data_IF_817288954242
#
_entry.id   IF_817288954242
#
_cell.length_a   1.000
_cell.length_b   1.000
_cell.length_c   1.000
_cell.angle_alpha   90.00
_cell.angle_beta   90.00
_cell.angle_gamma   90.00
#
_symmetry.space_group_name_H-M   'P 1'
#
loop_
_entity.id
_entity.type
_entity.pdbx_description
1 polymer ?
#
# COMPACT_ATOMS: atom_id res chain seq x y z
N UNK A 1 -22.06 -1.89 -3.28
CA UNK A 1 -21.18 -2.11 -2.25
C UNK A 1 -19.55 -1.77 -3.36
N UNK A 2 -19.54 -2.36 -4.46
CA UNK A 2 -18.23 -2.60 -5.35
C UNK A 2 -17.24 -1.79 -5.34
N UNK A 3 -18.19 -0.56 -5.60
CA UNK A 3 -17.46 1.14 -5.98
C UNK A 3 -17.01 1.81 -4.81
N UNK A 4 -17.59 0.85 -3.30
CA UNK A 4 -16.63 1.59 -2.44
C UNK A 4 -15.39 1.29 -1.91
N UNK A 5 -15.29 -0.22 -2.41
CA UNK A 5 -13.87 -1.28 -2.15
C UNK A 5 -13.19 -0.62 -3.42
N UNK A 6 -13.45 -0.53 -4.66
CA UNK A 6 -12.52 0.19 -5.62
C UNK A 6 -11.89 0.91 -5.47
N UNK A 7 -12.63 2.06 -5.14
CA UNK A 7 -12.06 3.34 -4.54
C UNK A 7 -10.80 3.36 -3.27
N UNK A 8 -11.61 2.51 -2.23
CA UNK A 8 -10.33 2.38 -1.45
C UNK A 8 -9.15 1.26 -2.13
N UNK A 9 -9.23 0.57 -3.14
CA UNK A 9 -8.28 -0.11 -3.20
C UNK A 9 -6.94 1.19 -4.54
N UNK A 10 -7.82 1.94 -4.73
CA UNK A 10 -7.46 2.95 -5.70
C UNK A 10 -6.22 4.16 -4.99
N UNK A 11 -7.02 4.68 -3.45
CA UNK A 11 -6.30 5.18 -2.79
C UNK A 11 -4.91 4.37 -1.87
N UNK A 12 -5.15 3.05 -1.67
CA UNK A 12 -3.81 2.57 -1.61
C UNK A 12 -2.80 2.21 -2.54
N UNK A 13 -3.49 1.93 -3.73
CA UNK A 13 -2.04 1.84 -4.98
C UNK A 13 -1.48 3.52 -5.26
N UNK A 14 -2.38 4.69 -4.82
CA UNK A 14 -1.53 5.72 -4.85
C UNK A 14 -1.07 6.07 -4.06
N UNK A 15 -1.07 5.96 -2.45
CA UNK A 15 -0.57 6.13 -1.28
C UNK A 15 0.68 4.86 -1.63
N UNK A 16 0.64 4.07 -2.60
CA UNK A 16 1.94 3.43 -2.57
C UNK A 16 2.78 3.78 -3.31
N UNK A 17 2.18 4.28 -4.12
CA UNK A 17 2.83 5.11 -5.07
C UNK A 17 4.03 6.34 -4.45
N UNK A 18 2.99 6.84 -3.78
CA UNK A 18 3.44 8.38 -2.95
C UNK A 18 4.71 7.74 -2.11
N UNK A 19 4.59 6.71 -1.36
CA UNK A 19 5.65 5.90 -0.27
C UNK A 19 6.86 5.82 -0.79
N UNK A 20 6.77 4.97 -2.21
CA UNK A 20 7.72 4.91 -3.18
C UNK A 20 8.50 5.88 -3.57
N UNK A 21 7.92 6.75 -3.93
CA UNK A 21 8.61 8.45 -4.56
C UNK A 21 9.43 8.69 -2.72
N UNK A 22 8.90 8.86 -1.89
CA UNK A 22 9.08 9.44 -0.71
C UNK A 22 10.39 8.69 -0.43
N UNK A 23 10.36 7.26 -0.69
CA UNK A 23 11.70 6.20 -0.43
C UNK A 23 12.78 6.85 -1.06
N UNK A 24 12.57 7.19 -2.53
CA UNK A 24 13.58 7.33 -3.80
C UNK A 24 13.98 8.46 -3.57
N UNK A 25 13.15 10.02 -2.73
CA UNK A 25 14.26 11.22 -2.58
C UNK A 25 14.73 10.60 -1.16
N UNK A 26 14.47 10.22 -0.55
CA UNK A 26 15.24 9.84 1.23
C UNK A 26 16.12 9.67 0.68
N UNK A 27 16.46 8.23 -0.31
CA UNK A 27 17.82 7.81 -0.60
C UNK A 27 18.50 8.70 -1.22
N UNK A 28 17.64 9.76 -2.28
CA UNK A 28 18.83 10.36 -3.24
C UNK A 28 19.49 11.08 -2.02
N UNK A 29 18.72 12.21 -0.82
CA UNK A 29 19.05 12.72 0.11
C UNK A 29 20.41 12.03 0.77
N UNK A 30 20.18 10.92 1.28
CA UNK A 30 21.12 10.08 1.70
C UNK A 30 22.31 10.41 1.08
N UNK A 31 22.44 9.68 -0.04
CA UNK A 31 23.73 10.09 -1.48
C UNK A 31 24.38 11.46 -1.61
N UNK A 32 23.25 12.00 -1.42
CA UNK A 32 24.09 13.63 -1.48
C UNK A 32 24.58 14.36 -0.27
N UNK A 33 23.77 14.28 1.18
CA UNK A 33 24.36 14.42 2.22
C UNK A 33 25.99 13.25 2.23
N UNK A 34 25.90 12.26 2.03
CA UNK A 34 27.06 11.69 1.78
C UNK A 34 28.32 12.31 1.11
N UNK A 35 27.92 12.75 -0.40
CA UNK A 35 29.06 12.93 -0.70
C UNK A 35 28.99 14.73 -0.40
N UNK A 36 28.25 15.48 -0.07
CA UNK A 36 28.67 16.62 0.48
C UNK A 36 30.07 16.73 1.91
N UNK A 37 29.47 15.49 2.92
CA UNK A 37 30.47 15.14 3.64
C UNK A 37 31.63 15.26 3.38
N UNK A 38 31.50 13.76 2.18
CA UNK A 38 32.53 13.21 1.61
C UNK A 38 33.59 14.26 0.79
N UNK A 39 33.06 14.99 0.36
CA UNK A 39 33.87 15.73 -0.85
C UNK A 39 33.86 17.50 -0.31
N UNK A 40 33.97 17.63 1.02
CA UNK A 40 34.22 18.97 1.78
C UNK A 40 35.54 19.29 2.52
N UNK A 41 36.44 19.15 2.49
CA UNK A 41 37.71 19.32 3.58
C UNK A 41 37.74 19.90 4.46
N UNK A 42 36.75 20.99 4.18
CA UNK A 42 36.30 22.08 5.79
C UNK A 42 35.86 21.35 7.04
N UNK A 43 34.96 20.13 6.67
CA UNK A 43 34.26 19.09 7.38
C UNK A 43 34.92 18.16 7.64
N UNK A 44 36.35 17.46 7.71
CA UNK A 44 37.47 16.78 8.12
C UNK A 44 37.84 17.57 9.25
N UNK A 45 38.38 18.89 8.82
CA UNK A 45 39.65 19.15 9.89
C UNK A 45 38.57 19.86 11.09
N UNK A 46 37.31 20.00 11.19
CA UNK A 46 36.13 20.02 12.46
C UNK A 46 36.52 18.76 13.36
N UNK A 47 36.12 17.59 12.71
CA UNK A 47 36.23 16.18 13.57
C UNK A 47 37.74 15.98 14.02
N UNK A 48 38.64 16.48 13.49
CA UNK A 48 40.17 16.28 14.02
C UNK A 48 40.37 17.28 15.75
N UNK A 49 39.32 18.67 15.12
CA UNK A 49 39.42 19.70 16.70
C UNK A 49 38.96 19.24 17.77
N UNK A 50 37.67 18.13 17.64
CA UNK A 50 36.89 17.74 18.72
C UNK A 50 37.41 16.46 19.34
N UNK A 51 38.54 15.80 19.34
CA UNK A 51 39.37 15.41 19.52
C UNK A 51 40.46 15.61 20.04
N UNK A 52 40.98 17.11 20.32
CA UNK A 52 41.78 18.15 21.22
C UNK A 52 41.56 18.57 22.26
N UNK A 53 40.56 18.65 22.44
CA UNK A 53 39.62 19.40 23.52
C UNK A 53 40.04 18.44 25.12
N UNK A 54 41.08 17.61 25.39
CA UNK A 54 41.01 17.14 26.94
C UNK A 54 42.68 16.59 27.06
N UNK A 55 43.56 17.53 27.16
CA UNK A 55 44.69 17.93 27.59
C UNK A 55 45.62 19.03 27.91
N UNK A 56 45.64 19.16 29.49
CA UNK A 56 45.85 20.58 29.86
C UNK A 56 47.32 20.91 29.91
N UNK A 57 47.72 22.29 29.74
CA UNK A 57 48.90 22.36 30.65
C UNK A 57 48.71 24.19 31.03
N UNK A 58 48.84 24.80 31.76
CA UNK A 58 49.30 25.61 32.08
C UNK A 58 50.69 25.88 32.34
N UNK A 59 51.72 26.76 32.64
CA UNK A 59 51.44 28.26 33.14
C UNK A 59 52.30 29.86 33.05
N UNK A 60 52.00 31.10 33.45
CA UNK A 60 52.56 32.11 33.56
C UNK A 60 52.87 32.97 32.05
N UNK A 61 52.09 34.03 32.27
CA UNK A 61 52.71 35.67 32.87
C UNK A 61 51.83 36.81 33.09
N UNK A 62 51.94 37.62 34.43
CA UNK A 62 52.07 38.78 34.15
C UNK A 62 50.37 39.53 34.24
N UNK A 63 50.01 40.35 35.25
CA UNK A 63 49.86 41.19 35.79
C UNK A 63 48.63 42.19 35.31
N UNK A 64 47.59 42.40 35.76
CA UNK A 64 47.51 42.87 37.31
C UNK A 64 45.99 43.67 37.48
N UNK A 65 45.48 43.86 39.01
CA UNK A 65 44.72 44.00 39.49
C UNK A 65 42.79 44.30 39.09
N UNK A 66 41.86 43.90 40.18
CA UNK A 66 41.75 43.77 41.77
C UNK A 66 40.43 43.05 41.97
N UNK A 67 40.78 42.50 43.16
CA UNK A 67 38.92 41.77 43.33
C UNK A 67 38.45 42.72 44.61
N UNK A 68 37.77 41.95 45.48
CA UNK A 68 36.90 41.15 46.26
C UNK A 68 35.35 42.01 45.65
N UNK A 69 34.09 41.01 46.04
CA UNK A 69 33.43 40.35 47.14
C UNK A 69 32.09 39.88 47.48
N UNK A 70 32.41 38.50 47.94
CA UNK A 70 31.33 38.17 49.33
C UNK A 70 29.72 37.34 48.39
N UNK A 71 29.16 36.34 48.73
CA UNK A 71 29.49 35.10 49.58
C UNK A 71 28.48 33.72 49.03
N UNK A 72 29.13 33.04 48.93
CA UNK A 72 28.81 31.70 49.79
C UNK A 72 27.22 31.35 49.94
N UNK A 73 26.55 30.28 49.50
CA UNK A 73 26.17 28.67 50.16
C UNK A 73 26.42 27.57 48.80
N UNK A 74 26.34 26.54 49.49
CA UNK A 74 26.71 25.16 48.81
C UNK A 74 25.15 24.61 48.87
N UNK A 75 25.03 23.40 48.52
CA UNK A 75 25.52 21.83 48.03
C UNK A 75 24.82 21.41 47.06
N UNK A 76 25.83 20.00 46.30
CA UNK A 76 25.53 18.99 45.77
C UNK A 76 23.99 18.58 44.36
N UNK A 77 24.93 18.28 43.30
CA UNK A 77 24.45 16.83 43.17
C UNK A 77 24.06 17.10 41.53
N UNK A 78 24.58 16.28 40.25
CA UNK A 78 24.40 15.64 39.21
C UNK A 78 23.68 16.66 38.11
N UNK A 79 24.68 17.24 37.07
CA UNK A 79 23.85 17.56 35.74
C UNK A 79 24.08 16.21 35.19
N UNK A 80 23.60 15.33 34.79
CA UNK A 80 23.21 14.19 33.78
C UNK A 80 22.31 14.83 32.87
N UNK A 81 23.11 15.83 31.56
CA UNK A 81 22.74 15.91 30.04
C UNK A 81 21.91 16.99 29.80
N UNK A 82 22.55 18.25 29.54
CA UNK A 82 23.61 18.23 28.71
C UNK A 82 23.00 18.58 27.21
N UNK A 83 22.33 20.07 27.23
CA UNK A 83 21.98 21.15 26.35
C UNK A 83 21.77 20.51 24.81
N UNK A 84 20.48 20.52 24.03
CA UNK A 84 20.14 20.41 23.13
C UNK A 84 20.30 21.81 22.65
N UNK A 85 21.60 22.33 22.29
CA UNK A 85 22.15 23.48 21.40
C UNK A 85 22.49 22.74 20.25
N UNK A 86 22.23 23.36 18.74
CA UNK A 86 22.58 23.00 17.70
C UNK A 86 24.09 23.04 17.69
N UNK A 87 24.67 22.48 17.61
CA UNK A 87 26.13 22.34 17.07
C UNK A 87 26.50 22.74 15.22
N UNK A 88 27.04 23.64 15.15
CA UNK A 88 26.79 24.32 13.26
C UNK A 88 27.98 22.98 13.20
N UNK A 89 27.92 22.10 12.03
CA UNK A 89 28.30 21.30 11.41
C UNK A 89 28.62 19.95 11.50
N UNK A 90 27.89 19.12 10.39
CA UNK A 90 28.35 17.97 10.23
C UNK A 90 27.73 16.24 10.63
N UNK A 91 26.32 16.79 11.28
CA UNK A 91 25.58 15.48 11.65
C UNK A 91 24.15 15.51 11.32
N UNK A 92 23.76 16.28 11.31
CA UNK A 92 22.03 16.61 11.46
C UNK A 92 21.51 16.09 9.80
N UNK A 93 21.78 16.39 8.60
CA UNK A 93 21.54 16.25 7.31
C UNK A 93 20.80 14.40 7.13
N UNK A 94 22.36 13.49 7.01
CA UNK A 94 22.68 12.77 6.97
C UNK A 94 21.85 11.71 7.92
N UNK A 95 21.91 12.12 9.00
CA UNK A 95 20.89 11.32 10.12
C UNK A 95 19.12 12.09 9.33
N UNK A 96 19.26 13.21 9.64
CA UNK A 96 17.66 13.35 8.74
C UNK A 96 17.41 12.07 8.08
N UNK A 97 18.22 12.53 7.04
CA UNK A 97 17.73 11.28 5.09
C UNK A 97 17.84 9.99 5.75
N UNK A 98 18.58 9.44 6.89
CA UNK A 98 18.37 8.10 7.03
C UNK A 98 17.25 7.78 7.98
N UNK A 99 16.82 8.77 8.85
CA UNK A 99 15.71 8.76 9.33
C UNK A 99 14.52 8.76 8.43
N UNK A 100 13.98 9.77 7.50
CA UNK A 100 12.73 9.87 6.48
C UNK A 100 12.80 8.26 5.78
N UNK A 101 14.49 8.46 5.18
CA UNK A 101 14.13 6.31 4.12
C UNK A 101 13.72 5.85 5.21
N UNK A 102 14.16 5.33 6.70
CA UNK A 102 13.91 4.17 7.25
C UNK A 102 11.87 4.49 7.66
N UNK A 103 11.40 5.87 7.38
CA UNK A 103 10.21 6.39 7.74
C UNK A 103 9.34 5.83 6.27
N UNK A 104 9.82 6.18 5.56
CA UNK A 104 9.22 6.26 4.07
C UNK A 104 9.29 4.71 3.56
N UNK A 105 10.41 4.03 3.85
CA UNK A 105 10.45 2.04 3.70
C UNK A 105 9.33 1.75 4.86
N UNK A 106 9.24 2.16 5.78
CA UNK A 106 7.85 1.19 6.81
C UNK A 106 6.34 1.67 6.42
N UNK A 107 6.54 2.97 5.90
CA UNK A 107 5.44 3.10 5.31
C UNK A 107 5.15 2.44 3.84
N UNK A 108 5.55 2.19 3.06
CA UNK A 108 5.99 1.45 1.62
C UNK A 108 5.39 -0.30 2.27
N UNK A 109 5.94 -0.62 3.23
CA UNK A 109 5.68 -1.75 3.23
C UNK A 109 4.26 -1.93 4.65
N UNK A 110 3.95 -1.29 4.59
CA UNK A 110 2.41 -0.91 5.48
C UNK A 110 1.15 -0.85 4.46
N UNK A 111 2.01 -0.19 3.55
CA UNK A 111 0.67 -0.13 2.55
C UNK A 111 1.02 -1.60 1.42
N UNK A 112 1.91 -2.37 1.63
CA UNK A 112 1.83 -3.52 0.71
C UNK A 112 1.20 -4.53 1.46
N UNK A 113 1.35 -4.63 2.46
CA UNK A 113 0.99 -5.48 3.35
C UNK A 113 -0.96 -5.08 3.74
N UNK A 114 -0.87 -3.95 3.67
CA UNK A 114 -2.67 -3.35 3.31
C UNK A 114 -3.78 -3.87 2.12
N UNK A 115 -2.37 -3.69 1.23
CA UNK A 115 -2.43 -4.41 -0.45
C UNK A 115 -3.07 -5.82 -0.56
N UNK A 116 -2.13 -6.53 0.22
CA UNK A 116 -2.21 -8.16 0.26
C UNK A 116 -3.23 -8.30 0.56
N UNK A 117 -3.54 -7.62 2.01
CA UNK A 117 -4.81 -8.51 2.92
C UNK A 117 -6.43 -7.60 2.30
N UNK A 118 -6.33 -6.83 1.45
CA UNK A 118 -7.66 -6.45 0.45
C UNK A 118 -7.71 -7.48 -0.63
N UNK A 119 -6.79 -7.67 -1.20
CA UNK A 119 -6.44 -8.62 -1.95
C UNK A 119 -6.96 -10.77 -2.07
N UNK A 120 -7.02 -10.48 -0.62
CA UNK A 120 -7.50 -12.30 0.09
C UNK A 120 -9.38 -11.84 0.53
N UNK A 121 -9.21 -10.75 0.72
CA UNK A 121 -10.93 -10.61 1.94
C UNK A 121 -11.31 -10.62 0.37
N UNK A 122 -11.07 -9.84 -0.99
CA UNK A 122 -12.16 -9.73 -2.01
C UNK A 122 -12.29 -11.26 -2.44
N UNK A 123 -11.12 -12.01 -2.51
CA UNK A 123 -11.30 -12.99 -3.93
C UNK A 123 -11.90 -13.75 -2.99
N UNK A 124 -12.20 -14.34 -1.87
CA UNK A 124 -13.09 -15.30 -0.96
C UNK A 124 -14.18 -14.79 -1.13
N UNK A 125 -14.45 -13.89 -0.80
CA UNK A 125 -15.94 -13.32 -0.72
C UNK A 125 -16.73 -12.95 -2.79
N UNK A 126 -16.34 -12.46 -3.66
CA UNK A 126 -16.19 -12.59 -4.73
C UNK A 126 -16.50 -13.23 -5.82
N UNK A 127 -15.78 -14.60 -5.55
CA UNK A 127 -15.64 -16.23 -5.95
C UNK A 127 -17.07 -16.69 -5.23
N UNK A 128 -17.13 -16.54 -4.16
CA UNK A 128 -18.61 -17.09 -3.22
C UNK A 128 -19.83 -16.70 -4.00
N UNK A 129 -19.91 -15.30 -4.14
CA UNK A 129 -20.96 -15.06 -4.56
C UNK A 129 -20.84 -15.24 -6.47
N UNK A 130 -19.64 -15.33 -7.19
CA UNK A 130 -19.94 -15.48 -8.36
C UNK A 130 -20.56 -17.35 -8.67
N UNK A 131 -20.28 -17.88 -7.49
CA UNK A 131 -20.58 -18.97 -7.66
C UNK A 131 -21.90 -19.52 -7.54
N UNK A 132 -22.69 -19.13 -6.34
CA UNK A 132 -23.64 -19.08 -6.31
C UNK A 132 -24.75 -18.58 -7.39
N UNK A 133 -24.36 -17.58 -8.12
CA UNK A 133 -25.25 -17.06 -9.24
C UNK A 133 -24.57 -17.91 -10.50
N UNK A 134 -23.52 -18.76 -10.67
CA UNK A 134 -23.56 -19.79 -11.78
C UNK A 134 -24.62 -20.56 -11.40
N UNK A 135 -24.64 -21.46 -9.94
CA UNK A 135 -25.15 -22.19 -9.99
C UNK A 135 -27.00 -21.83 -9.89
N UNK A 136 -27.33 -20.95 -9.76
CA UNK A 136 -28.60 -20.59 -10.37
C UNK A 136 -29.22 -20.73 -11.58
N UNK A 137 -27.77 -20.21 -12.37
CA UNK A 137 -28.20 -19.92 -13.75
C UNK A 137 -28.09 -21.13 -14.71
N UNK A 138 -27.65 -22.20 -14.18
CA UNK A 138 -27.54 -23.35 -14.46
C UNK A 138 -29.01 -23.98 -14.27
N UNK A 139 -29.23 -23.88 -13.04
CA UNK A 139 -30.76 -24.37 -12.33
C UNK A 139 -31.49 -23.54 -14.07
N UNK A 140 -31.75 -22.49 -13.91
CA UNK A 140 -32.54 -21.64 -14.89
C UNK A 140 -32.34 -22.36 -16.56
N UNK A 141 -30.87 -22.35 -16.51
CA UNK A 141 -30.98 -23.44 -17.86
C UNK A 141 -31.24 -24.21 -18.13
N UNK A 142 -31.15 -25.49 -17.13
CA UNK A 142 -31.77 -26.78 -16.97
C UNK A 142 -33.36 -26.45 -17.50
N UNK A 143 -33.95 -25.79 -16.39
CA UNK A 143 -35.78 -25.72 -16.66
C UNK A 143 -36.31 -25.11 -18.06
N UNK A 144 -35.40 -23.85 -18.79
CA UNK A 144 -35.54 -24.13 -20.18
C UNK A 144 -35.20 -24.95 -20.90
N UNK A 145 -34.35 -25.81 -20.72
CA UNK A 145 -33.73 -27.01 -21.83
C UNK A 145 -34.89 -27.63 -21.65
N UNK A 146 -35.43 -28.14 -20.22
CA UNK A 146 -36.98 -29.10 -20.26
C UNK A 146 -38.02 -28.49 -20.78
N UNK A 147 -38.49 -27.49 -20.38
CA UNK A 147 -39.24 -26.79 -21.27
C UNK A 147 -39.69 -26.90 -22.62
N UNK A 148 -38.02 -26.60 -23.46
CA UNK A 148 -38.21 -26.49 -24.96
C UNK A 148 -38.38 -28.19 -24.79
N UNK A 149 -38.16 -29.08 -24.31
CA UNK A 149 -37.86 -30.30 -25.27
C UNK A 149 -39.78 -30.89 -24.61
N UNK A 150 -40.39 -30.41 -23.98
CA UNK A 150 -41.60 -30.61 -23.54
C UNK A 150 -42.63 -29.80 -24.72
N UNK A 151 -42.58 -28.58 -24.54
CA UNK A 151 -43.09 -27.98 -25.76
C UNK A 151 -42.70 -28.55 -27.37
N UNK A 152 -41.56 -28.80 -27.84
CA UNK A 152 -41.44 -29.45 -28.62
C UNK A 152 -42.24 -31.18 -28.97
N UNK A 153 -42.20 -31.93 -27.73
CA UNK A 153 -42.93 -33.27 -28.08
C UNK A 153 -44.67 -32.50 -28.47
N UNK A 154 -45.10 -31.78 -27.41
CA UNK A 154 -46.14 -30.88 -28.11
C UNK A 154 -46.75 -30.47 -28.90
N UNK A 155 -45.90 -29.98 -29.86
CA UNK A 155 -45.92 -29.27 -31.29
C UNK A 155 -46.02 -30.72 -32.26
N UNK A 156 -44.98 -31.60 -32.04
CA UNK A 156 -44.89 -32.96 -32.54
C UNK A 156 -46.30 -33.49 -32.61
N UNK A 157 -47.00 -33.79 -31.39
CA UNK A 157 -48.54 -34.11 -31.10
C UNK A 157 -49.71 -33.81 -32.01
N UNK A 158 -49.27 -32.05 -31.83
CA UNK A 158 -49.85 -31.71 -32.81
C UNK A 158 -49.73 -31.76 -34.39
N UNK A 159 -48.56 -31.70 -34.94
CA UNK A 159 -48.26 -32.09 -36.02
C UNK A 159 -48.64 -33.34 -36.49
N UNK A 160 -48.76 -34.56 -35.96
CA UNK A 160 -49.22 -36.31 -36.01
C UNK A 160 -50.34 -36.11 -36.24
N UNK A 161 -51.59 -34.98 -35.22
CA UNK A 161 -52.91 -34.89 -35.57
C UNK A 161 -53.21 -34.46 -36.82
N UNK A 162 -52.61 -33.43 -37.06
CA UNK A 162 -53.08 -32.77 -38.34
C UNK A 162 -52.92 -33.84 -39.26
N UNK A 163 -51.80 -34.37 -39.61
CA UNK A 163 -51.49 -35.54 -40.91
C UNK A 163 -52.61 -36.30 -40.97
N UNK A 164 -52.79 -37.16 -39.31
CA UNK A 164 -54.12 -38.21 -39.14
C UNK A 164 -55.34 -37.46 -39.90
N UNK A 165 -55.55 -35.90 -39.42
CA UNK A 165 -56.88 -35.52 -39.70
C UNK A 165 -56.93 -35.14 -41.54
N UNK A 166 -56.08 -35.17 -41.96
CA UNK A 166 -55.65 -34.78 -43.63
C UNK A 166 -55.63 -36.05 -44.29
N UNK A 167 -55.45 -37.02 -43.66
CA UNK A 167 -55.28 -38.21 -44.17
C UNK A 167 -56.77 -38.88 -43.99
N UNK A 168 -57.83 -39.16 -43.13
CA UNK A 168 -59.20 -39.48 -43.34
C UNK A 168 -59.91 -38.27 -44.10
N UNK A 169 -59.48 -36.92 -44.06
CA UNK A 169 -60.04 -36.06 -45.31
C UNK A 169 -60.28 -36.61 -46.75
N UNK A 170 -58.77 -36.80 -46.41
CA UNK A 170 -58.22 -37.20 -47.99
C UNK A 170 -59.22 -39.11 -48.48
N UNK A 171 -59.59 -39.75 -47.43
CA UNK A 171 -60.63 -40.74 -47.76
C UNK A 171 -61.57 -40.56 -48.33
N UNK A 172 -62.51 -39.82 -47.66
CA UNK A 172 -63.74 -38.99 -47.93
C UNK A 172 -63.62 -38.86 -49.24
N UNK A 173 -62.94 -37.94 -49.85
CA UNK A 173 -62.88 -37.14 -51.28
C UNK A 173 -62.56 -38.17 -51.87
N UNK A 174 -62.48 -39.11 -51.98
CA UNK A 174 -61.78 -39.81 -52.86
C UNK A 174 -63.08 -40.11 -53.54
N UNK A 175 -63.26 -40.26 -55.05
CA UNK A 175 -64.84 -40.29 -55.70
C UNK A 175 -65.09 -41.52 -55.58
N UNK A 176 -66.24 -42.05 -54.70
CA UNK A 176 -66.65 -43.29 -55.01
C UNK A 176 -66.87 -43.41 -56.82
N UNK A 177 -65.78 -44.52 -57.32
CA UNK A 177 -66.15 -44.53 -58.59
C UNK A 177 -67.71 -45.67 -59.07
N UNK A 178 -68.42 -45.15 -59.34
CA UNK A 178 -70.14 -45.50 -59.98
C UNK A 178 -69.85 -46.30 -61.40
#
# INVERSE_FOLDING_TARGET
>A
MSSAVARQRQELAAEGQRHLEETIAAAFQILASMNDELCNPALWSSASAAAAGSQGQHPSHHSAATPPLHSADSDAADPAGGGSGPAPGSGGSLDEARHRYKSAVAALRASIAAVSSCAQDMGSTEVKADQTEIERLEDHASSLRKEIESKNKQVKLLMDQLRDLITDISMWQSPCSV
#
